data_IF_726173200756
#
_entry.id   IF_726173200756
#
_cell.length_a   1.000
_cell.length_b   1.000
_cell.length_c   1.000
_cell.angle_alpha   90.00
_cell.angle_beta   90.00
_cell.angle_gamma   90.00
#
_symmetry.space_group_name_H-M   'P 1'
#
loop_
_entity.id
_entity.type
_entity.pdbx_description
1 polymer ?
#
# COMPACT_ATOMS: atom_id res chain seq x y z
N UNK A 1 -15.34 -33.39 1.72
CA UNK A 1 -15.30 -32.06 2.39
C UNK A 1 -14.37 -31.57 2.24
N UNK A 2 -14.36 -30.21 2.90
CA UNK A 2 -13.53 -29.00 2.75
C UNK A 2 -12.94 -28.28 3.44
N UNK A 3 -11.74 -27.90 3.55
CA UNK A 3 -11.68 -27.12 5.24
C UNK A 3 -10.83 -26.25 4.36
N UNK A 4 -10.76 -25.58 5.68
CA UNK A 4 -9.85 -23.72 5.44
C UNK A 4 -9.67 -23.20 6.65
N UNK A 5 -8.54 -22.42 7.32
CA UNK A 5 -8.16 -21.80 8.24
C UNK A 5 -8.80 -20.71 8.40
N UNK A 6 -9.07 -20.08 7.11
CA UNK A 6 -9.82 -18.52 7.48
C UNK A 6 -11.48 -18.72 7.12
N UNK A 7 -12.17 -18.64 8.21
CA UNK A 7 -13.69 -18.44 8.55
C UNK A 7 -14.42 -17.46 7.62
N UNK A 8 -14.15 -16.89 7.31
CA UNK A 8 -14.90 -16.01 6.06
C UNK A 8 -14.43 -16.65 4.40
N UNK A 9 -14.00 -17.66 4.48
CA UNK A 9 -13.62 -18.38 2.82
C UNK A 9 -14.43 -19.44 3.17
N UNK A 10 -14.62 -19.39 4.67
CA UNK A 10 -15.16 -20.92 4.76
C UNK A 10 -17.08 -20.49 4.53
N UNK A 11 -17.29 -19.60 5.28
CA UNK A 11 -18.54 -18.61 4.99
C UNK A 11 -19.10 -18.53 3.33
N UNK A 12 -18.02 -18.26 2.86
CA UNK A 12 -17.99 -18.18 1.46
C UNK A 12 -18.20 -19.45 0.55
N UNK A 13 -17.81 -20.21 0.91
CA UNK A 13 -17.22 -21.70 -0.13
C UNK A 13 -19.02 -22.42 0.93
N UNK A 14 -19.49 -22.37 2.39
CA UNK A 14 -20.85 -22.35 2.38
C UNK A 14 -21.79 -21.64 1.59
N UNK A 15 -21.88 -20.46 1.31
CA UNK A 15 -23.23 -19.63 0.37
C UNK A 15 -22.85 -20.61 -1.03
N UNK A 16 -21.73 -20.92 -1.51
CA UNK A 16 -21.98 -21.34 -2.75
C UNK A 16 -21.99 -22.93 -3.22
N UNK A 17 -22.16 -23.49 -1.97
CA UNK A 17 -22.95 -24.55 -1.72
C UNK A 17 -24.00 -24.83 -1.69
N UNK A 18 -24.65 -23.86 -0.81
CA UNK A 18 -25.83 -23.52 -0.88
C UNK A 18 -26.85 -22.90 -2.24
N UNK A 19 -25.89 -22.19 -3.03
CA UNK A 19 -26.49 -21.59 -4.10
C UNK A 19 -26.17 -22.75 -5.11
N UNK A 20 -25.52 -23.99 -4.80
CA UNK A 20 -25.31 -24.88 -5.90
C UNK A 20 -26.10 -26.58 -5.50
N UNK A 21 -26.74 -25.85 -4.56
CA UNK A 21 -28.16 -26.93 -4.11
C UNK A 21 -26.97 -28.25 -3.77
N UNK A 22 -25.61 -28.05 -3.31
CA UNK A 22 -25.16 -29.42 -3.25
C UNK A 22 -25.11 -29.56 -1.18
N UNK A 23 -26.10 -29.02 -0.13
CA UNK A 23 -25.62 -28.81 1.05
C UNK A 23 -25.80 -29.92 1.39
N UNK A 24 -26.57 -31.18 1.50
CA UNK A 24 -26.29 -32.64 1.35
C UNK A 24 -25.22 -33.47 0.98
N UNK A 25 -24.28 -32.90 -0.23
CA UNK A 25 -23.24 -33.87 -0.48
C UNK A 25 -21.91 -33.47 -0.24
N UNK A 26 -22.06 -31.92 0.10
CA UNK A 26 -20.39 -30.72 0.43
C UNK A 26 -20.71 -30.48 1.92
N UNK A 27 -19.87 -30.34 2.46
CA UNK A 27 -19.35 -30.33 4.06
C UNK A 27 -18.22 -28.99 4.03
N UNK A 28 -17.98 -28.13 4.49
CA UNK A 28 -17.20 -27.42 4.64
C UNK A 28 -17.13 -26.55 6.44
N UNK A 29 -15.74 -26.69 6.92
CA UNK A 29 -15.21 -26.49 8.14
C UNK A 29 -14.14 -25.32 8.03
N UNK A 30 -14.10 -24.57 9.40
CA UNK A 30 -13.00 -23.75 9.48
C UNK A 30 -12.13 -24.62 10.13
N UNK A 31 -10.65 -25.19 9.63
CA UNK A 31 -10.07 -26.20 10.21
C UNK A 31 -8.31 -25.40 9.80
N UNK A 32 -7.34 -25.48 10.62
CA UNK A 32 -6.20 -25.40 10.45
C UNK A 32 -5.31 -26.58 9.41
N UNK A 33 -4.18 -26.03 9.19
CA UNK A 33 -3.63 -27.91 8.37
C UNK A 33 -3.17 -28.55 9.57
N UNK A 34 -2.55 -28.09 10.80
CA UNK A 34 -1.77 -28.98 11.99
C UNK A 34 -3.02 -29.55 12.75
N UNK A 35 -4.37 -29.38 12.51
CA UNK A 35 -5.46 -30.35 13.06
C UNK A 35 -6.02 -30.87 11.87
N UNK A 36 -5.47 -31.27 10.82
CA UNK A 36 -6.21 -31.74 9.92
C UNK A 36 -5.89 -33.44 9.41
N UNK A 37 -7.15 -33.60 9.89
CA UNK A 37 -7.16 -35.48 10.03
C UNK A 37 -8.06 -36.52 9.48
N UNK A 38 -8.12 -37.45 9.34
CA UNK A 38 -9.21 -38.61 8.61
C UNK A 38 -10.91 -38.09 9.55
N UNK A 39 -11.97 -37.79 8.61
CA UNK A 39 -13.06 -38.09 9.06
C UNK A 39 -12.88 -39.39 9.80
N UNK A 40 -13.50 -38.85 11.04
CA UNK A 40 -13.74 -40.61 12.52
C UNK A 40 -14.97 -41.06 12.26
N UNK A 41 -16.10 -40.59 11.73
CA UNK A 41 -17.34 -40.94 11.34
C UNK A 41 -17.57 -42.60 10.89
N UNK A 42 -16.53 -42.50 10.35
CA UNK A 42 -16.96 -44.41 9.46
C UNK A 42 -15.48 -44.57 9.61
N UNK A 43 -14.84 -45.85 9.57
CA UNK A 43 -13.41 -45.88 8.82
C UNK A 43 -13.65 -45.85 7.22
N UNK A 44 -12.71 -45.60 6.98
CA UNK A 44 -12.07 -44.85 5.55
C UNK A 44 -10.48 -45.26 5.24
N UNK A 45 -10.69 -46.20 4.77
CA UNK A 45 -9.06 -46.94 4.24
C UNK A 45 -8.43 -46.48 3.23
N UNK A 46 -9.35 -45.78 2.52
CA UNK A 46 -8.85 -45.19 1.01
C UNK A 46 -9.69 -43.73 1.14
N UNK A 47 -9.00 -42.65 0.22
CA UNK A 47 -9.35 -41.49 -0.09
C UNK A 47 -8.39 -40.56 -0.66
N UNK A 48 -9.24 -39.50 -1.63
CA UNK A 48 -8.37 -38.60 -2.71
C UNK A 48 -8.32 -37.44 -1.46
N UNK A 49 -7.33 -37.02 -1.04
CA UNK A 49 -6.81 -35.35 -0.72
C UNK A 49 -6.69 -34.39 -2.23
N UNK A 50 -7.50 -33.23 -2.46
CA UNK A 50 -6.68 -32.28 -3.23
C UNK A 50 -6.58 -30.64 -2.54
N UNK A 51 -5.56 -30.38 -2.92
CA UNK A 51 -4.75 -29.12 -2.07
C UNK A 51 -4.48 -28.45 -3.62
N UNK A 52 -4.80 -27.01 -3.49
CA UNK A 52 -4.07 -25.79 -4.14
C UNK A 52 -3.49 -25.20 -2.61
N UNK A 53 -2.62 -24.91 -2.24
CA UNK A 53 -1.68 -24.55 -1.27
C UNK A 53 -1.18 -22.98 -1.94
N UNK A 54 -1.13 -22.16 -1.34
CA UNK A 54 -0.34 -20.53 -1.83
C UNK A 54 0.77 -20.75 -2.45
N UNK A 55 0.80 -20.76 -3.74
CA UNK A 55 2.20 -20.49 -4.54
C UNK A 55 2.15 -19.01 -4.91
N UNK A 56 3.16 -18.31 -5.25
CA UNK A 56 3.42 -17.47 -6.21
C UNK A 56 3.01 -16.05 -5.53
N UNK A 57 2.42 -15.06 -5.77
CA UNK A 57 2.80 -13.62 -5.36
C UNK A 57 1.64 -12.93 -4.81
N UNK A 58 0.12 -14.10 -5.25
CA UNK A 58 -0.91 -13.50 -4.33
C UNK A 58 -1.01 -14.26 -2.83
N UNK A 59 -0.67 -14.53 -2.54
CA UNK A 59 -0.79 -15.23 -1.12
C UNK A 59 0.44 -15.37 -0.67
N UNK A 60 0.82 -15.04 0.92
CA UNK A 60 2.05 -15.86 1.59
C UNK A 60 3.09 -15.60 1.10
N UNK A 61 3.53 -14.97 2.08
CA UNK A 61 4.79 -14.66 2.09
C UNK A 61 6.00 -15.99 1.39
N UNK A 62 6.69 -15.55 0.05
CA UNK A 62 7.39 -16.96 -0.41
C UNK A 62 8.42 -17.85 0.63
N UNK A 63 8.95 -17.20 1.25
CA UNK A 63 10.06 -17.71 2.35
C UNK A 63 9.31 -18.42 3.50
N UNK A 64 8.17 -17.91 3.72
CA UNK A 64 7.16 -19.21 4.36
C UNK A 64 6.79 -20.02 3.98
N UNK A 65 6.62 -20.31 2.37
CA UNK A 65 5.80 -21.44 1.74
C UNK A 65 6.49 -23.03 1.74
N UNK A 66 7.61 -22.58 1.82
CA UNK A 66 8.65 -24.06 1.94
C UNK A 66 8.09 -24.70 3.42
N UNK A 67 7.54 -23.93 4.51
CA UNK A 67 7.89 -24.76 5.90
C UNK A 67 5.70 -25.05 5.80
N UNK A 68 5.13 -24.17 4.73
CA UNK A 68 3.72 -24.48 4.97
C UNK A 68 3.50 -25.83 4.32
N UNK A 69 4.58 -25.79 2.78
CA UNK A 69 4.32 -27.19 2.04
C UNK A 69 5.09 -28.44 2.66
N UNK A 70 5.59 -28.33 3.64
CA UNK A 70 6.82 -29.03 4.93
C UNK A 70 5.66 -29.89 5.56
N UNK A 71 4.90 -29.12 6.52
CA UNK A 71 3.03 -29.04 7.38
C UNK A 71 2.83 -29.93 6.85
N UNK A 72 2.21 -29.44 5.11
CA UNK A 72 1.40 -30.59 4.79
C UNK A 72 1.92 -31.77 4.32
N UNK A 73 3.24 -31.82 3.68
CA UNK A 73 3.73 -33.17 3.67
C UNK A 73 3.86 -33.92 4.86
N UNK A 74 4.30 -33.36 6.05
CA UNK A 74 4.16 -34.40 7.16
C UNK A 74 2.97 -34.74 7.77
N UNK A 75 2.00 -33.45 7.54
CA UNK A 75 0.56 -33.80 8.33
C UNK A 75 0.01 -35.11 7.14
N UNK A 76 -0.10 -35.18 5.75
CA UNK A 76 -0.48 -35.90 4.96
C UNK A 76 0.10 -37.40 5.00
N UNK A 77 1.12 -37.92 5.54
CA UNK A 77 2.04 -38.89 5.61
C UNK A 77 1.67 -39.28 6.92
N UNK A 78 1.25 -38.44 8.21
CA UNK A 78 0.62 -39.35 9.31
C UNK A 78 -0.09 -39.15 9.49
N UNK A 79 -1.81 -38.80 9.13
CA UNK A 79 -2.76 -38.64 8.93
C UNK A 79 -3.90 -39.37 8.01
N UNK A 80 -3.08 -39.36 6.90
CA UNK A 80 -3.72 -39.48 6.18
C UNK A 80 -3.03 -41.26 5.07
N UNK A 81 -2.32 -41.90 5.84
CA UNK A 81 -1.54 -42.96 5.26
C UNK A 81 -2.86 -43.87 4.32
N UNK A 82 -2.28 -44.60 3.57
CA UNK A 82 -3.20 -45.20 2.76
C UNK A 82 -3.94 -44.61 1.79
N UNK A 83 -4.32 -43.16 1.62
CA UNK A 83 -4.85 -42.29 0.79
C UNK A 83 -4.00 -41.71 -0.42
N UNK A 84 -4.45 -41.28 -1.18
CA UNK A 84 -3.59 -40.27 -2.79
C UNK A 84 -3.97 -39.35 -1.82
N UNK A 85 -2.98 -38.60 -2.36
CA UNK A 85 -3.02 -36.72 -2.34
C UNK A 85 -2.69 -35.91 -3.75
N UNK A 86 -3.11 -35.53 -4.33
CA UNK A 86 -3.00 -34.21 -5.30
C UNK A 86 -3.05 -32.56 -4.94
N UNK A 87 -1.98 -32.32 -4.71
CA UNK A 87 -1.20 -30.50 -4.82
C UNK A 87 -1.36 -29.99 -5.89
N UNK A 88 -1.57 -28.94 -6.41
CA UNK A 88 -1.27 -28.00 -7.37
C UNK A 88 -0.69 -27.14 -7.03
N UNK A 89 0.28 -26.84 -7.75
CA UNK A 89 1.50 -25.57 -7.27
C UNK A 89 1.72 -24.92 -8.57
N UNK A 90 2.12 -23.56 -8.70
CA UNK A 90 2.74 -22.85 -9.31
C UNK A 90 4.60 -22.75 -9.03
N UNK A 91 4.85 -23.46 -8.28
CA UNK A 91 6.48 -23.67 -7.48
C UNK A 91 6.48 -24.99 -7.88
N UNK A 92 7.45 -25.73 -8.66
CA UNK A 92 7.92 -27.30 -8.43
C UNK A 92 8.90 -27.24 -7.29
N UNK A 93 10.00 -26.04 -6.72
CA UNK A 93 10.72 -26.32 -5.50
C UNK A 93 9.76 -26.12 -4.42
N UNK A 94 8.11 -25.62 -4.14
CA UNK A 94 7.36 -25.93 -3.33
C UNK A 94 6.86 -27.08 -3.12
N UNK A 95 6.55 -27.74 -4.55
CA UNK A 95 6.38 -29.29 -4.08
C UNK A 95 7.35 -29.74 -4.15
N UNK A 96 8.74 -30.40 -4.28
CA UNK A 96 9.12 -30.76 -3.42
C UNK A 96 9.30 -30.06 -1.67
N UNK A 97 9.42 -29.51 -1.63
CA UNK A 97 9.33 -29.06 -0.09
C UNK A 97 8.28 -29.41 1.08
N UNK A 98 7.46 -30.28 0.43
CA UNK A 98 7.04 -30.86 0.74
C UNK A 98 7.51 -32.46 1.85
N UNK A 99 8.18 -32.77 1.10
CA UNK A 99 9.13 -34.24 1.45
C UNK A 99 8.87 -34.92 1.47
N UNK A 100 7.59 -35.18 0.08
CA UNK A 100 6.82 -36.35 -0.17
C UNK A 100 7.84 -36.46 -1.62
N UNK A 101 7.47 -37.81 -1.68
CA UNK A 101 7.74 -38.34 -3.34
C UNK A 101 6.76 -38.49 -3.99
N UNK A 102 6.35 -37.64 -4.98
CA UNK A 102 5.51 -37.98 -5.95
C UNK A 102 5.25 -39.00 -6.62
N UNK A 103 4.88 -39.60 -7.28
CA UNK A 103 4.59 -40.98 -8.26
C UNK A 103 4.06 -40.40 -9.86
N UNK A 104 3.53 -39.20 -10.14
CA UNK A 104 3.35 -38.42 -10.94
C UNK A 104 3.10 -37.22 -10.99
N UNK A 105 3.21 -36.83 -12.40
CA UNK A 105 3.39 -35.32 -12.24
C UNK A 105 2.88 -34.51 -13.72
N UNK A 106 1.95 -33.90 -13.56
CA UNK A 106 1.34 -33.16 -14.87
C UNK A 106 1.56 -31.99 -14.89
N UNK A 107 1.98 -31.32 -15.92
CA UNK A 107 1.75 -29.79 -16.12
C UNK A 107 0.84 -29.03 -16.42
N UNK A 108 -0.29 -28.48 -15.98
CA UNK A 108 -1.00 -27.70 -16.51
C UNK A 108 -0.53 -25.91 -16.15
N UNK A 109 -1.77 -25.64 -17.05
CA UNK A 109 -2.06 -23.64 -16.78
C UNK A 109 -3.12 -23.51 -16.13
N UNK A 110 -2.39 -21.99 -15.66
CA UNK A 110 -3.70 -21.10 -14.53
C UNK A 110 -3.84 -19.95 -15.30
N UNK A 111 -3.86 -19.74 -16.29
CA UNK A 111 -4.03 -18.84 -17.30
C UNK A 111 -2.49 -18.42 -18.21
N UNK A 112 -1.73 -17.10 -17.33
CA UNK A 112 -1.08 -17.11 -17.82
C UNK A 112 0.26 -18.08 -17.34
N UNK A 113 0.00 -18.59 -16.05
CA UNK A 113 1.29 -19.07 -15.21
C UNK A 113 1.23 -20.57 -15.25
N UNK A 114 2.35 -21.37 -15.82
CA UNK A 114 2.68 -22.53 -15.67
C UNK A 114 2.32 -23.30 -14.07
N UNK A 115 1.69 -24.45 -13.88
CA UNK A 115 1.82 -25.25 -12.73
C UNK A 115 1.86 -26.61 -12.71
N UNK A 116 2.08 -27.14 -11.72
CA UNK A 116 2.18 -28.58 -11.79
C UNK A 116 1.65 -28.85 -10.67
N UNK A 117 0.74 -30.12 -11.34
CA UNK A 117 -0.23 -31.03 -10.25
C UNK A 117 0.37 -32.09 -9.67
N UNK A 118 1.15 -32.66 -8.79
CA UNK A 118 1.72 -33.87 -8.12
C UNK A 118 0.71 -34.64 -7.33
N UNK A 119 0.87 -35.78 -8.34
CA UNK A 119 0.42 -37.00 -6.99
C UNK A 119 1.17 -37.89 -6.43
N UNK A 120 1.03 -38.32 -5.16
CA UNK A 120 1.11 -38.80 -4.06
C UNK A 120 0.36 -40.02 -4.01
N UNK A 121 1.06 -41.25 -3.51
CA UNK A 121 0.61 -42.09 -2.58
C UNK A 121 0.95 -42.07 -1.67
N UNK A 122 -0.07 -42.07 -0.80
CA UNK A 122 0.42 -42.13 0.97
C UNK A 122 0.38 -43.68 1.42
N UNK A 123 0.48 -44.46 1.18
CA UNK A 123 0.70 -46.34 1.44
C UNK A 123 1.85 -46.92 2.32
N UNK A 124 3.31 -45.57 1.30
CA UNK A 124 4.39 -46.11 2.06
C UNK A 124 5.35 -44.67 2.23
N UNK A 125 4.59 -43.69 1.98
CA UNK A 125 4.90 -42.06 1.58
C UNK A 125 5.50 -41.88 2.56
N UNK A 126 7.51 -41.72 3.23
CA UNK A 126 7.80 -40.98 4.56
C UNK A 126 8.61 -39.82 3.67
N UNK A 127 8.33 -38.86 4.67
CA UNK A 127 9.01 -37.46 4.85
C UNK A 127 10.03 -37.74 4.82
N UNK A 128 11.12 -36.93 3.75
CA UNK A 128 12.59 -37.01 3.44
C UNK A 128 13.00 -36.05 4.76
N UNK A 129 14.12 -36.63 5.18
CA UNK A 129 14.80 -36.27 6.51
C UNK A 129 15.48 -34.78 6.21
N UNK A 130 15.66 -34.88 4.93
CA UNK A 130 16.48 -33.49 4.18
C UNK A 130 15.61 -31.94 4.59
N UNK A 131 16.10 -31.12 5.67
CA UNK A 131 15.61 -30.08 5.03
C UNK A 131 15.59 -29.22 3.85
N UNK A 132 14.70 -28.20 4.41
CA UNK A 132 13.78 -27.59 2.78
C UNK A 132 15.17 -26.69 2.24
N UNK A 133 15.69 -27.35 1.33
CA UNK A 133 16.72 -26.37 0.53
C UNK A 133 16.00 -25.03 0.09
N UNK A 134 16.39 -23.86 0.74
CA UNK A 134 16.07 -22.49 0.43
C UNK A 134 16.52 -22.27 -0.93
N UNK A 135 15.99 -21.60 -1.87
CA UNK A 135 16.10 -21.34 -3.28
C UNK A 135 17.40 -20.37 -3.52
N UNK A 136 18.75 -20.98 -3.92
CA UNK A 136 19.73 -19.93 -4.07
C UNK A 136 20.43 -19.13 -3.14
N UNK A 137 21.27 -20.02 -2.46
CA UNK A 137 22.53 -19.71 -1.31
C UNK A 137 23.87 -19.70 -2.03
N UNK A 138 24.63 -18.99 -2.74
CA UNK A 138 25.63 -19.02 -2.91
C UNK A 138 26.50 -18.26 -1.28
N UNK A 139 27.56 -19.22 -0.70
CA UNK A 139 27.53 -18.39 0.67
C UNK A 139 28.54 -16.99 0.40
N UNK A 140 28.40 -16.18 0.89
CA UNK A 140 29.20 -15.52 1.67
C UNK A 140 29.61 -15.44 3.25
N UNK A 141 30.92 -15.68 3.60
CA UNK A 141 31.17 -15.72 4.91
C UNK A 141 31.20 -14.72 5.72
N UNK A 142 31.18 -15.14 7.18
CA UNK A 142 30.24 -14.32 7.99
C UNK A 142 31.76 -13.74 8.64
N UNK A 143 31.66 -12.27 8.92
CA UNK A 143 32.49 -11.55 9.82
C UNK A 143 31.84 -10.79 11.01
N UNK A 144 31.71 -11.83 12.06
CA UNK A 144 31.25 -11.64 13.66
C UNK A 144 32.01 -9.27 13.73
N UNK A 145 30.49 -9.50 14.31
CA UNK A 145 30.57 -7.22 14.98
C UNK A 145 29.33 -7.71 16.08
N UNK A 146 29.15 -7.61 17.44
CA UNK A 146 28.74 -7.93 18.46
C UNK A 146 27.17 -7.49 18.41
N UNK A 147 26.85 -8.62 19.45
CA UNK A 147 25.68 -7.89 20.98
C UNK A 147 24.63 -7.96 20.49
N UNK A 148 23.92 -8.97 20.01
CA UNK A 148 22.04 -9.06 19.82
C UNK A 148 22.16 -9.98 20.38
N UNK A 149 20.74 -10.45 20.92
CA UNK A 149 20.37 -11.28 21.22
C UNK A 149 19.80 -12.31 20.35
N UNK A 150 19.63 -13.52 20.10
CA UNK A 150 19.02 -14.15 19.06
C UNK A 150 17.31 -13.46 19.11
N UNK A 151 17.23 -13.44 17.67
CA UNK A 151 15.76 -13.04 17.41
C UNK A 151 14.83 -14.28 16.92
N UNK A 152 13.16 -13.75 17.80
CA UNK A 152 11.92 -14.80 18.28
C UNK A 152 12.00 -15.05 16.41
N UNK A 153 11.42 -16.53 15.85
CA UNK A 153 10.84 -16.71 14.86
C UNK A 153 10.47 -15.86 13.92
N UNK A 154 9.57 -15.18 14.09
CA UNK A 154 8.69 -14.42 14.18
C UNK A 154 9.23 -12.80 13.70
N UNK A 155 10.00 -12.62 15.04
CA UNK A 155 10.69 -11.24 14.97
C UNK A 155 11.87 -11.13 13.22
N UNK A 156 12.41 -12.29 13.14
CA UNK A 156 13.44 -12.98 12.19
C UNK A 156 13.10 -13.42 10.90
N UNK A 157 11.60 -13.89 10.77
CA UNK A 157 10.97 -13.69 9.62
C UNK A 157 10.36 -11.71 9.12
N UNK A 158 9.82 -11.19 10.12
CA UNK A 158 9.70 -10.07 9.73
C UNK A 158 10.84 -8.83 9.40
N UNK A 159 12.08 -9.48 10.31
CA UNK A 159 13.34 -8.48 9.58
C UNK A 159 14.09 -9.03 7.94
N UNK A 160 13.87 -10.54 7.49
CA UNK A 160 14.16 -10.88 6.90
C UNK A 160 13.25 -10.76 5.26
N UNK A 161 11.88 -10.28 5.46
CA UNK A 161 11.23 -9.93 4.85
C UNK A 161 11.61 -7.87 4.39
N UNK A 162 11.63 -7.10 5.39
CA UNK A 162 12.22 -5.60 5.76
C UNK A 162 13.08 -6.10 4.31
N UNK A 163 14.49 -6.89 4.68
CA UNK A 163 16.04 -6.77 3.95
C UNK A 163 15.56 -7.41 3.00
N UNK A 164 14.73 -8.12 2.06
CA UNK A 164 13.98 -8.21 1.05
C UNK A 164 13.68 -7.25 0.35
N UNK A 165 12.85 -6.38 0.71
CA UNK A 165 12.37 -4.95 0.11
C UNK A 165 13.07 -4.43 -0.13
N UNK A 166 14.16 -3.91 1.03
CA UNK A 166 14.96 -2.94 0.71
C UNK A 166 16.09 -3.40 -0.31
N UNK A 167 16.58 -4.50 -0.71
CA UNK A 167 17.29 -5.22 -1.63
C UNK A 167 16.41 -4.60 -3.10
N UNK A 168 15.05 -5.05 -3.01
CA UNK A 168 13.98 -4.75 -4.22
C UNK A 168 14.09 -3.40 -5.26
N UNK A 169 13.96 -2.71 -3.65
CA UNK A 169 13.72 -1.50 -3.83
C UNK A 169 15.22 -0.74 -4.45
N UNK A 170 16.92 -0.90 -3.51
CA UNK A 170 17.82 -0.69 -3.65
C UNK A 170 18.10 0.47 -5.39
N UNK A 171 17.80 -0.62 -6.04
CA UNK A 171 18.55 0.36 -7.48
C UNK A 171 17.60 1.60 -7.82
N UNK A 172 16.45 1.00 -7.55
CA UNK A 172 15.93 2.65 -8.11
C UNK A 172 16.06 3.47 -7.11
N UNK A 173 16.08 3.26 -5.69
CA UNK A 173 15.98 4.20 -4.51
C UNK A 173 17.44 4.87 -5.33
N UNK A 174 18.47 4.47 -5.33
CA UNK A 174 19.99 4.41 -5.79
C UNK A 174 19.75 5.48 -7.42
N UNK A 175 19.10 5.25 -8.45
CA UNK A 175 19.20 5.87 -9.34
C UNK A 175 17.97 7.08 -9.53
N UNK A 176 17.15 6.94 -8.41
CA UNK A 176 16.69 8.34 -8.27
C UNK A 176 16.64 9.24 -7.26
N UNK A 177 17.93 9.06 -6.30
CA UNK A 177 17.89 9.72 -5.01
C UNK A 177 16.80 9.67 -4.20
N UNK A 178 16.27 8.59 -4.11
CA UNK A 178 15.23 8.37 -3.06
C UNK A 178 15.74 8.35 -1.38
N UNK A 179 15.57 9.43 -0.52
CA UNK A 179 15.61 9.71 0.78
C UNK A 179 14.36 8.87 1.58
N UNK A 180 13.09 8.95 0.92
CA UNK A 180 12.08 9.00 1.97
C UNK A 180 10.87 7.88 0.68
N UNK A 181 11.04 6.47 1.39
CA UNK A 181 9.95 5.96 0.49
C UNK A 181 9.31 5.17 1.79
N UNK A 182 8.46 4.26 1.44
CA UNK A 182 7.51 3.28 1.53
C UNK A 182 8.59 1.71 1.50
N UNK A 183 9.31 1.04 2.91
CA UNK A 183 9.49 -0.31 2.55
C UNK A 183 8.40 -1.53 2.50
N UNK A 184 7.62 -1.28 3.81
CA UNK A 184 6.99 -2.39 3.62
C UNK A 184 5.46 -1.66 4.20
N UNK A 185 3.83 -2.35 4.19
CA UNK A 185 2.87 -1.92 3.91
C UNK A 185 2.05 -3.23 4.26
N UNK A 186 2.25 -3.77 5.52
CA UNK A 186 1.18 -4.89 5.24
C UNK A 186 1.40 -6.16 4.69
N UNK A 187 3.14 -6.48 4.40
CA UNK A 187 3.03 -7.48 2.99
C UNK A 187 2.99 -8.62 3.63
N UNK A 188 2.55 -9.26 5.21
CA UNK A 188 2.07 -10.28 5.84
C UNK A 188 1.19 -10.20 6.57
N UNK A 189 0.04 -10.76 6.55
CA UNK A 189 -1.04 -10.75 7.23
C UNK A 189 -0.71 -10.32 9.11
N UNK A 190 0.18 -10.94 9.32
CA UNK A 190 0.51 -11.36 10.95
C UNK A 190 1.45 -9.76 11.39
N UNK A 191 1.58 -8.97 10.82
CA UNK A 191 2.15 -7.91 10.73
C UNK A 191 2.33 -6.58 10.38
N UNK A 192 0.53 -6.11 10.87
CA UNK A 192 0.25 -4.96 10.07
C UNK A 192 0.62 -3.67 10.35
N UNK A 193 1.00 -3.34 9.85
CA UNK A 193 2.20 -1.85 10.05
C UNK A 193 2.40 -1.56 8.43
N UNK A 194 2.81 -0.11 8.49
CA UNK A 194 3.57 0.43 7.42
C UNK A 194 4.75 0.61 8.17
N UNK A 195 5.81 0.61 7.65
CA UNK A 195 7.01 1.09 7.42
C UNK A 195 7.71 2.19 6.61
N UNK A 196 8.32 3.40 6.98
CA UNK A 196 8.37 4.73 6.25
C UNK A 196 9.82 5.01 6.41
N UNK A 197 10.81 4.69 5.56
CA UNK A 197 11.72 5.51 5.84
C UNK A 197 11.77 6.99 5.59
N UNK A 198 12.63 7.91 6.21
CA UNK A 198 13.00 9.29 6.33
C UNK A 198 14.41 9.51 5.93
N UNK A 199 15.13 9.46 5.02
CA UNK A 199 16.71 9.55 5.13
C UNK A 199 17.65 8.55 6.59
N UNK A 200 17.27 8.70 7.57
CA UNK A 200 18.04 7.86 8.42
C UNK A 200 17.18 7.46 9.32
N UNK A 201 15.88 8.17 9.77
CA UNK A 201 14.91 7.86 10.65
C UNK A 201 13.92 6.94 9.92
N UNK A 202 13.36 6.46 10.73
CA UNK A 202 12.49 4.86 10.16
C UNK A 202 11.03 5.49 11.05
N UNK A 203 9.78 5.78 10.79
CA UNK A 203 8.40 6.07 11.12
C UNK A 203 7.67 3.97 10.81
N UNK A 204 7.12 4.03 12.04
CA UNK A 204 6.54 3.09 12.32
C UNK A 204 4.61 2.86 12.15
N UNK A 205 3.76 3.38 11.46
CA UNK A 205 2.43 3.03 11.56
C UNK A 205 2.29 1.98 11.41
N UNK A 206 1.25 1.21 12.98
CA UNK A 206 0.71 -0.31 13.20
C UNK A 206 -0.96 0.69 12.63
N UNK A 207 -1.56 -0.44 11.75
CA UNK A 207 -3.00 -0.37 11.49
C UNK A 207 -3.71 -1.07 12.34
N UNK A 208 -5.03 -0.75 12.60
CA UNK A 208 -5.76 -0.70 13.86
C UNK A 208 -5.98 -2.44 13.61
N UNK A 209 -5.94 -3.29 14.27
CA UNK A 209 -5.80 -4.91 14.39
C UNK A 209 -7.93 -4.84 13.96
N UNK A 210 -8.28 -6.11 13.05
CA UNK A 210 -9.93 -5.75 13.37
C UNK A 210 -10.08 -6.35 14.74
N UNK A 211 -11.64 -6.21 14.67
CA UNK A 211 -12.33 -6.27 16.05
C UNK A 211 -11.83 -8.25 16.66
N UNK A 212 -11.59 -9.35 15.68
CA UNK A 212 -11.22 -10.24 16.03
C UNK A 212 -9.89 -10.70 16.02
N UNK A 213 -9.09 -10.33 16.46
CA UNK A 213 -7.74 -10.34 16.87
C UNK A 213 -7.10 -10.68 18.40
N UNK A 214 -6.84 -11.23 18.31
CA UNK A 214 -6.53 -11.01 20.28
C UNK A 214 -5.67 -10.27 20.49
N UNK A 215 -5.85 -9.32 21.58
CA UNK A 215 -4.75 -8.33 22.04
C UNK A 215 -3.56 -8.77 21.91
N UNK A 216 -3.36 -10.09 22.78
CA UNK A 216 -2.35 -10.35 23.32
C UNK A 216 -1.14 -10.81 22.31
N UNK A 217 -1.89 -11.33 21.06
CA UNK A 217 -1.02 -11.93 19.73
C UNK A 217 -0.77 -10.60 19.33
N UNK A 218 -1.51 -9.30 19.09
CA UNK A 218 -1.20 -8.05 18.15
C UNK A 218 -0.05 -7.41 19.29
N UNK A 219 -0.01 -7.42 20.40
CA UNK A 219 1.49 -7.01 21.45
C UNK A 219 2.62 -7.79 21.26
N UNK A 220 2.36 -9.18 21.10
CA UNK A 220 3.74 -10.00 20.75
C UNK A 220 4.06 -9.69 19.46
N UNK A 221 3.43 -9.66 18.41
CA UNK A 221 3.38 -9.11 17.52
C UNK A 221 4.32 -7.54 17.30
N UNK A 222 3.77 -6.75 17.93
CA UNK A 222 4.50 -5.51 17.89
C UNK A 222 6.04 -5.72 18.46
N UNK A 223 6.05 -6.33 19.27
CA UNK A 223 7.13 -6.57 20.34
C UNK A 223 8.27 -7.34 19.45
N UNK A 224 7.76 -8.27 18.59
CA UNK A 224 8.65 -8.46 17.16
C UNK A 224 8.83 -7.79 16.17
N UNK A 225 8.56 -7.08 15.83
CA UNK A 225 8.33 -6.11 14.71
C UNK A 225 9.68 -4.73 15.34
N UNK A 226 9.56 -3.95 16.84
CA UNK A 226 10.04 -3.71 17.65
C UNK A 226 11.62 -4.38 17.26
N UNK A 227 11.63 -5.42 17.82
CA UNK A 227 13.19 -6.14 17.87
C UNK A 227 14.00 -6.23 16.32
N UNK A 228 13.05 -6.40 15.28
CA UNK A 228 13.65 -6.63 14.21
C UNK A 228 13.62 -5.78 13.69
N UNK A 229 13.27 -4.88 13.74
CA UNK A 229 13.80 -3.21 12.90
C UNK A 229 15.21 -3.30 12.71
N UNK A 230 15.73 -2.66 14.00
CA UNK A 230 17.42 -2.16 14.62
C UNK A 230 18.22 -3.46 13.35
N UNK A 231 18.15 -4.37 13.58
CA UNK A 231 19.10 -5.36 13.51
C UNK A 231 18.72 -5.23 11.56
N UNK A 232 17.68 -5.34 10.95
CA UNK A 232 17.18 -5.10 9.26
C UNK A 232 17.66 -3.92 8.86
N UNK A 233 17.76 -3.01 9.72
CA UNK A 233 17.96 -1.94 8.83
C UNK A 233 19.13 -1.44 9.38
N UNK A 234 19.71 -1.47 10.26
CA UNK A 234 21.18 -1.06 10.59
C UNK A 234 20.86 0.60 11.19
N UNK A 235 20.20 0.84 11.75
CA UNK A 235 19.42 1.92 12.58
C UNK A 235 19.37 1.91 14.27
N UNK A 236 19.45 2.85 14.82
CA UNK A 236 19.23 3.01 16.32
C UNK A 236 17.76 2.67 16.77
N UNK A 237 17.73 1.75 18.08
CA UNK A 237 16.22 2.14 18.48
C UNK A 237 15.37 3.64 18.41
N UNK A 238 16.36 4.62 19.03
CA UNK A 238 15.58 5.80 19.22
C UNK A 238 15.73 6.41 17.78
N UNK A 239 16.17 5.89 16.49
CA UNK A 239 15.56 6.17 15.59
C UNK A 239 13.88 5.78 14.89
N UNK A 240 13.73 5.26 15.76
CA UNK A 240 12.59 4.69 15.35
C UNK A 240 11.28 5.25 16.03
N UNK A 241 10.38 5.94 14.67
CA UNK A 241 9.21 6.33 15.66
C UNK A 241 8.24 5.57 15.37
N UNK A 242 7.52 4.90 16.42
CA UNK A 242 6.27 4.18 16.47
C UNK A 242 4.86 4.98 16.66
N UNK A 243 4.38 4.68 15.71
CA UNK A 243 2.51 5.73 15.52
C UNK A 243 1.64 4.47 15.62
N UNK A 244 0.43 4.51 16.81
CA UNK A 244 -1.05 3.68 16.46
C UNK A 244 -1.91 4.48 15.38
N UNK A 245 -2.32 4.00 13.96
CA UNK A 245 -3.30 4.67 13.20
C UNK A 245 -4.65 3.94 13.84
N UNK A 246 -5.35 4.88 15.12
CA UNK A 246 -6.59 4.41 15.39
C UNK A 246 -7.14 5.25 14.50
N UNK A 247 -8.51 4.40 13.57
CA UNK A 247 -9.61 5.01 13.44
C UNK A 247 -10.21 6.78 13.71
N UNK A 248 -9.85 7.57 13.62
CA UNK A 248 -10.00 8.81 14.65
C UNK A 248 -11.85 8.94 13.93
N UNK A 249 -12.65 9.88 14.29
CA UNK A 249 -13.62 10.76 13.79
C UNK A 249 -13.72 12.08 14.08
N UNK A 250 -13.53 13.08 12.93
CA UNK A 250 -13.21 14.03 12.81
C UNK A 250 -12.26 14.88 13.06
N UNK A 251 -12.31 16.23 13.72
CA UNK A 251 -10.99 16.93 13.73
C UNK A 251 -9.68 16.46 14.40
N UNK A 252 -9.89 15.31 15.36
CA UNK A 252 -8.77 14.33 15.76
C UNK A 252 -7.30 14.35 14.83
N UNK A 253 -7.48 14.38 14.06
CA UNK A 253 -6.74 13.90 12.65
C UNK A 253 -5.78 15.09 12.50
N UNK A 254 -6.05 16.49 13.44
CA UNK A 254 -5.26 17.43 13.13
C UNK A 254 -5.02 18.06 14.76
N UNK A 255 -5.32 16.98 16.03
CA UNK A 255 -4.57 17.70 16.78
C UNK A 255 -3.11 17.10 16.86
N UNK A 256 -2.55 18.00 17.95
CA UNK A 256 -0.78 17.57 18.30
C UNK A 256 -1.52 16.12 18.88
N UNK A 257 -0.86 15.07 18.85
CA UNK A 257 -0.23 13.81 20.05
C UNK A 257 0.52 13.94 20.59
N UNK A 258 1.78 14.67 20.34
CA UNK A 258 3.40 14.59 21.67
C UNK A 258 3.66 15.91 21.58
N UNK A 259 4.62 16.18 22.05
CA UNK A 259 5.04 17.56 22.36
C UNK A 259 6.40 17.85 22.50
N UNK A 260 7.38 17.17 21.93
CA UNK A 260 8.71 16.88 21.42
C UNK A 260 8.98 17.85 19.85
N UNK A 261 8.01 18.40 19.20
CA UNK A 261 8.19 19.48 18.14
C UNK A 261 9.27 19.31 17.71
N UNK A 262 10.24 18.14 17.55
CA UNK A 262 10.69 17.84 16.09
C UNK A 262 10.56 17.96 14.82
N UNK A 263 11.00 18.85 13.95
CA UNK A 263 11.11 18.91 12.54
C UNK A 263 12.32 18.28 11.80
N UNK A 264 12.25 17.52 11.43
CA UNK A 264 13.16 16.58 10.29
C UNK A 264 13.04 17.09 9.22
N UNK A 265 14.29 17.75 8.46
CA UNK A 265 14.49 18.14 7.10
C UNK A 265 14.92 16.94 6.56
N UNK A 266 14.28 16.60 5.36
CA UNK A 266 14.48 15.36 4.38
C UNK A 266 14.64 15.95 2.74
N UNK A 267 15.20 14.91 2.02
CA UNK A 267 14.98 15.66 0.49
C UNK A 267 14.33 14.76 -0.48
N UNK A 268 13.68 15.37 -1.71
CA UNK A 268 12.82 15.07 -2.10
C UNK A 268 13.51 15.83 -3.68
N UNK A 269 13.46 15.31 -4.67
CA UNK A 269 13.93 16.18 -6.17
C UNK A 269 13.96 17.18 -6.50
N UNK A 270 15.49 17.96 -5.48
CA UNK A 270 15.63 18.51 -4.84
C UNK A 270 15.03 19.69 -4.11
N UNK A 271 14.17 19.62 -3.18
CA UNK A 271 13.25 20.47 -2.55
C UNK A 271 13.86 19.72 -1.16
N UNK A 272 13.75 20.22 -0.34
CA UNK A 272 14.23 20.15 1.03
C UNK A 272 12.65 20.36 2.23
N UNK A 273 12.31 19.30 2.60
CA UNK A 273 11.10 19.26 3.54
C UNK A 273 11.04 18.90 4.54
N UNK A 274 10.19 19.51 5.46
CA UNK A 274 10.30 19.37 7.22
C UNK A 274 9.34 18.24 7.21
N UNK A 275 9.68 17.34 8.08
CA UNK A 275 8.80 16.03 8.37
C UNK A 275 8.52 15.87 10.14
N UNK A 276 7.37 15.59 10.75
CA UNK A 276 7.53 15.80 12.26
C UNK A 276 7.03 13.68 12.02
N UNK A 277 8.13 12.79 12.88
CA UNK A 277 7.82 11.25 12.93
C UNK A 277 6.97 11.34 14.34
N UNK A 278 6.74 12.13 15.25
CA UNK A 278 6.03 11.94 16.74
C UNK A 278 4.94 12.71 16.85
N UNK A 279 4.98 13.96 16.68
CA UNK A 279 3.90 14.56 17.18
C UNK A 279 2.08 14.67 16.46
N UNK A 280 2.26 13.99 15.26
CA UNK A 280 0.81 14.45 14.54
C UNK A 280 0.91 13.17 14.10
N UNK A 281 -0.24 12.91 13.96
CA UNK A 281 -0.88 11.61 13.21
C UNK A 281 0.05 11.39 11.77
N UNK A 282 -0.38 12.13 10.56
CA UNK A 282 0.58 12.52 9.59
C UNK A 282 2.13 12.78 9.62
N UNK A 283 2.96 12.14 8.47
CA UNK A 283 4.54 12.89 8.74
C UNK A 283 4.21 14.36 8.50
N UNK A 284 3.36 15.13 7.73
CA UNK A 284 3.72 16.06 7.34
C UNK A 284 4.06 15.86 5.28
N UNK A 285 4.82 14.53 5.01
CA UNK A 285 4.71 14.65 3.54
C UNK A 285 3.97 13.13 3.35
N UNK A 286 3.19 13.17 2.28
CA UNK A 286 2.51 11.85 1.93
C UNK A 286 3.51 11.41 0.39
N UNK A 287 4.20 9.92 0.78
CA UNK A 287 5.46 9.59 0.27
C UNK A 287 4.42 9.18 -1.18
N UNK A 288 3.19 8.08 -1.57
CA UNK A 288 2.66 8.05 -2.72
C UNK A 288 2.45 9.10 -3.10
N UNK A 289 1.94 10.67 -3.34
CA UNK A 289 1.83 11.97 -4.24
C UNK A 289 3.68 11.75 -4.67
N UNK A 290 4.51 11.58 -4.18
CA UNK A 290 6.05 11.72 -4.89
C UNK A 290 6.29 11.94 -6.33
N UNK A 291 5.24 10.60 -6.95
CA UNK A 291 5.32 11.81 -8.69
C UNK A 291 5.03 12.50 -9.13
N UNK A 292 3.57 12.59 -8.51
CA UNK A 292 2.74 13.79 -8.49
C UNK A 292 3.36 15.60 -8.94
N UNK A 293 4.49 15.17 -7.46
CA UNK A 293 4.87 16.93 -6.96
C UNK A 293 5.92 17.07 -7.35
N UNK A 294 6.89 15.94 -8.07
CA UNK A 294 8.05 15.86 -9.01
C UNK A 294 7.44 16.29 -10.67
N UNK A 295 6.21 15.91 -10.96
CA UNK A 295 5.56 16.34 -12.38
C UNK A 295 5.06 17.94 -12.05
N UNK A 296 4.64 18.36 -11.36
CA UNK A 296 3.97 19.84 -10.73
C UNK A 296 4.87 20.65 -10.84
N UNK A 297 6.08 20.20 -9.98
CA UNK A 297 7.77 20.98 -10.56
C UNK A 297 8.01 21.16 -11.72
N UNK A 298 8.28 19.91 -12.65
CA UNK A 298 8.50 19.90 -14.39
C UNK A 298 7.76 20.92 -14.89
N UNK A 299 6.04 21.24 -14.45
CA UNK A 299 5.15 21.49 -15.31
C UNK A 299 5.22 22.73 -14.72
N UNK A 300 5.73 23.36 -13.84
CA UNK A 300 5.23 24.81 -13.41
C UNK A 300 5.94 25.53 -13.73
N UNK A 301 6.73 25.79 -14.53
CA UNK A 301 8.04 26.29 -14.88
C UNK A 301 7.11 27.74 -15.84
N UNK A 302 7.30 28.89 -15.57
CA UNK A 302 6.50 30.46 -16.05
C UNK A 302 5.01 30.33 -15.93
N UNK A 303 4.33 29.21 -15.23
CA UNK A 303 3.00 29.20 -14.58
C UNK A 303 2.47 29.75 -13.29
N UNK A 304 1.95 30.47 -13.14
CA UNK A 304 0.94 30.40 -12.02
C UNK A 304 0.47 29.17 -11.42
N UNK A 305 0.87 28.75 -10.35
CA UNK A 305 0.45 27.28 -9.38
C UNK A 305 -0.84 27.88 -8.39
N UNK A 306 -1.99 26.92 -8.50
CA UNK A 306 -2.79 26.60 -7.07
C UNK A 306 -2.86 25.45 -6.73
N UNK A 307 -2.73 25.37 -5.36
CA UNK A 307 -2.74 24.29 -4.33
C UNK A 307 -3.82 24.30 -3.47
N UNK A 308 -4.69 23.66 -3.95
CA UNK A 308 -6.04 23.43 -2.86
C UNK A 308 -5.71 22.56 -1.94
N UNK A 309 -6.19 22.55 -1.14
CA UNK A 309 -5.77 21.71 0.14
C UNK A 309 -3.92 21.34 0.78
N UNK A 310 -3.59 22.49 0.68
CA UNK A 310 -2.49 22.35 0.31
C UNK A 310 -1.27 21.82 1.28
N UNK A 311 -2.07 21.01 2.28
CA UNK A 311 -1.48 20.65 3.92
C UNK A 311 -0.62 21.74 4.11
N UNK A 312 0.65 20.80 4.22
CA UNK A 312 2.33 21.06 4.83
C UNK A 312 2.95 22.36 3.44
N UNK A 313 2.29 21.89 2.38
CA UNK A 313 2.63 22.73 1.14
C UNK A 313 3.78 22.14 0.48
N UNK A 314 4.01 20.52 0.51
CA UNK A 314 5.13 20.25 -0.32
C UNK A 314 4.89 20.38 -1.94
N UNK A 315 3.90 20.20 -2.43
CA UNK A 315 3.61 20.53 -3.60
C UNK A 315 3.68 21.98 -4.02
N UNK A 316 3.44 23.00 -3.36
CA UNK A 316 3.71 24.43 -3.85
C UNK A 316 5.64 24.28 -3.79
N UNK A 317 6.27 23.93 -2.39
CA UNK A 317 7.86 23.90 -2.76
C UNK A 317 8.02 23.46 -4.07
N UNK A 318 7.65 22.18 -4.61
CA UNK A 318 7.94 21.95 -5.63
C UNK A 318 7.96 22.28 -7.07
N UNK A 319 6.74 22.80 -7.48
CA UNK A 319 6.06 24.05 -8.11
C UNK A 319 6.93 25.12 -8.15
N UNK A 320 7.23 25.97 -7.04
CA UNK A 320 8.44 27.21 -6.73
C UNK A 320 9.57 27.10 -6.74
N UNK A 321 10.16 26.13 -6.96
CA UNK A 321 11.88 25.34 -7.13
C UNK A 321 11.13 24.88 -8.79
N UNK A 322 10.70 24.57 -9.32
CA UNK A 322 10.44 24.42 -10.86
C UNK A 322 9.83 25.56 -11.38
N UNK A 323 10.00 26.41 -11.06
CA UNK A 323 10.48 28.10 -11.75
C UNK A 323 8.43 28.99 -11.71
N UNK A 324 8.12 27.85 -10.97
CA UNK A 324 6.30 28.54 -11.43
C UNK A 324 7.02 30.18 -10.83
N UNK A 325 5.61 30.96 -11.84
CA UNK A 325 5.54 32.77 -12.40
C UNK A 325 5.07 33.14 -10.33
N UNK A 326 4.30 32.73 -10.08
CA UNK A 326 3.87 32.75 -8.45
C UNK A 326 2.70 31.36 -8.10
N UNK A 327 2.81 30.70 -7.08
CA UNK A 327 2.09 29.82 -6.13
C UNK A 327 0.98 30.46 -5.31
N UNK A 328 -0.41 29.77 -5.22
CA UNK A 328 -1.26 30.92 -4.69
C UNK A 328 -1.22 29.02 -3.88
N UNK A 329 -1.78 29.23 -1.86
CA UNK A 329 -2.25 27.83 -1.29
C UNK A 329 -2.59 28.38 -0.49
N UNK A 330 -4.09 27.66 -0.60
CA UNK A 330 -5.04 27.86 0.02
C UNK A 330 -5.66 26.35 1.02
N UNK A 331 -5.22 26.52 2.65
CA UNK A 331 -5.91 26.08 3.22
C UNK A 331 -6.32 26.15 4.34
N UNK A 332 -7.69 25.45 5.66
CA UNK A 332 -7.93 26.00 6.40
C UNK A 332 -7.59 26.05 7.54
N UNK A 333 -6.48 24.84 7.64
CA UNK A 333 -5.87 24.53 8.84
C UNK A 333 -4.14 25.68 9.06
N UNK A 334 -4.56 26.28 10.39
CA UNK A 334 -4.01 27.49 10.65
C UNK A 334 -2.12 26.46 11.13
N UNK A 335 -1.93 25.65 11.32
CA UNK A 335 -0.99 24.68 11.47
C UNK A 335 -0.46 23.74 10.47
N UNK A 336 -1.33 23.65 9.48
CA UNK A 336 -0.27 23.53 8.10
C UNK A 336 -0.23 24.29 7.21
N UNK A 337 -0.47 26.15 7.49
CA UNK A 337 -0.16 26.84 7.15
C UNK A 337 1.21 27.45 7.52
N UNK A 338 1.06 27.32 8.77
CA UNK A 338 2.60 27.43 9.60
C UNK A 338 3.94 26.60 8.68
N UNK A 339 3.66 25.28 8.78
CA UNK A 339 4.11 24.06 8.25
C UNK A 339 4.52 24.55 6.94
N UNK A 340 4.39 25.16 6.02
CA UNK A 340 4.09 25.38 4.37
C UNK A 340 4.81 26.57 4.16
N UNK A 341 4.90 27.48 5.23
CA UNK A 341 5.84 28.63 5.68
C UNK A 341 7.21 28.35 5.79
N UNK A 342 7.57 27.34 7.08
CA UNK A 342 8.85 26.70 7.05
C UNK A 342 9.53 25.59 5.96
N UNK A 343 8.39 25.24 5.42
CA UNK A 343 8.85 24.56 4.71
C UNK A 343 9.34 25.35 2.86
N UNK A 344 8.52 26.35 2.20
CA UNK A 344 9.19 27.75 1.79
C UNK A 344 10.53 28.18 2.27
N UNK A 345 10.54 28.27 3.47
CA UNK A 345 11.63 28.91 4.34
C UNK A 345 13.33 28.04 4.36
N UNK A 346 12.43 27.04 4.55
CA UNK A 346 13.92 25.88 4.13
C UNK A 346 14.37 25.62 2.85
N UNK A 347 13.80 26.32 2.26
CA UNK A 347 13.94 26.01 0.63
C UNK A 347 14.52 27.62 0.39
N UNK A 348 14.61 28.62 0.64
CA UNK A 348 14.51 30.41 0.20
C UNK A 348 13.85 30.91 -0.44
N UNK A 349 12.39 30.14 -0.26
CA UNK A 349 11.24 30.74 -0.90
C UNK A 349 10.81 31.99 0.34
N UNK A 350 10.35 33.34 -0.20
CA UNK A 350 9.41 33.70 0.33
C UNK A 350 7.94 33.63 -0.14
N UNK A 351 7.47 34.75 0.89
CA UNK A 351 5.76 35.05 0.20
C UNK A 351 5.51 35.81 -0.62
N UNK A 352 6.45 36.66 -1.41
CA UNK A 352 6.29 37.67 -2.29
C UNK A 352 6.08 37.18 -4.01
N UNK A 353 5.90 36.12 -4.04
CA UNK A 353 5.22 35.09 -5.32
C UNK A 353 5.06 33.70 -4.81
N UNK A 354 5.08 33.13 -3.54
CA UNK A 354 4.46 32.05 -2.87
C UNK A 354 3.27 32.48 -1.70
N UNK A 355 2.16 32.58 -2.44
CA UNK A 355 0.54 33.29 -1.23
C UNK A 355 -0.03 32.24 -0.46
N UNK A 356 0.10 32.62 0.77
CA UNK A 356 -0.76 31.73 1.45
C UNK A 356 -2.07 32.40 2.11
N UNK A 357 -2.85 31.65 1.58
CA UNK A 357 -4.79 31.81 1.83
C UNK A 357 -4.99 31.03 3.19
N UNK A 358 -5.51 31.46 4.38
CA UNK A 358 -6.54 30.49 5.24
C UNK A 358 -8.03 31.00 4.64
N UNK A 359 -8.20 29.54 4.07
CA UNK A 359 -9.91 29.71 4.15
C UNK A 359 -10.16 28.28 3.47
N UNK A 360 -11.79 27.95 3.92
CA UNK A 360 -12.41 26.89 3.23
C UNK A 360 -12.44 27.39 1.79
N UNK A 361 -11.59 26.13 0.72
CA UNK A 361 -10.93 25.82 -0.53
C UNK A 361 -12.24 26.34 -1.50
N UNK A 362 -14.16 25.62 -1.23
CA UNK A 362 -14.88 25.74 -1.95
C UNK A 362 -15.47 27.03 -1.98
N UNK A 363 -15.51 27.72 -0.41
CA UNK A 363 -15.85 29.15 -0.53
C UNK A 363 -14.82 30.12 -1.11
N UNK A 364 -13.09 30.15 -1.09
CA UNK A 364 -12.43 30.34 -1.73
C UNK A 364 -12.43 30.68 -3.33
N UNK A 365 -12.74 29.60 -3.81
CA UNK A 365 -12.84 29.22 -5.09
C UNK A 365 -14.30 29.88 -5.81
N UNK A 366 -14.99 29.97 -5.10
CA UNK A 366 -16.01 30.86 -5.26
C UNK A 366 -16.04 32.37 -5.48
N UNK A 367 -15.34 33.00 -4.68
CA UNK A 367 -15.01 34.22 -4.07
C UNK A 367 -13.73 35.20 -5.20
N UNK A 368 -13.10 33.94 -5.56
CA UNK A 368 -11.27 34.37 -6.00
C UNK A 368 -12.10 34.49 -7.52
N UNK A 369 -11.04 35.76 -7.97
CA UNK A 369 -11.44 36.02 -9.47
C UNK A 369 -10.20 35.87 -10.39
N UNK A 370 -9.08 35.54 -9.14
CA UNK A 370 -7.35 34.48 -10.03
C UNK A 370 -7.98 33.45 -10.64
N UNK A 371 -6.96 33.41 -11.84
CA UNK A 371 -7.01 32.48 -12.57
C UNK A 371 -5.66 31.59 -13.17
N UNK A 372 -5.76 30.55 -13.28
CA UNK A 372 -4.12 29.60 -13.04
C UNK A 372 -3.74 29.05 -14.28
N UNK A 373 -2.61 28.77 -14.65
CA UNK A 373 -1.88 27.65 -15.65
C UNK A 373 -2.18 26.46 -14.81
N UNK A 374 -1.80 26.07 -14.02
CA UNK A 374 -1.62 24.85 -13.36
C UNK A 374 -2.25 25.05 -11.50
N UNK A 375 -3.31 23.71 -11.51
CA UNK A 375 -4.51 23.66 -10.46
C UNK A 375 -3.74 22.42 -9.94
N UNK A 376 -3.65 21.94 -8.34
CA UNK A 376 -3.47 20.67 -7.77
C UNK A 376 -4.88 20.60 -6.80
N UNK A 377 -5.71 19.84 -6.93
CA UNK A 377 -6.62 19.69 -5.92
C UNK A 377 -6.40 18.50 -5.37
N UNK A 378 -6.63 18.22 -4.14
CA UNK A 378 -6.53 16.91 -3.12
C UNK A 378 -6.90 17.19 -2.11
N UNK A 379 -8.53 16.76 -2.30
CA UNK A 379 -9.56 17.42 -1.09
C UNK A 379 -9.31 15.81 -0.34
N UNK A 380 -9.79 15.91 1.49
CA UNK A 380 -9.34 14.95 1.95
C UNK A 380 -10.56 14.23 1.86
N UNK A 381 -10.73 12.82 2.17
CA UNK A 381 -11.71 11.68 1.79
C UNK A 381 -13.25 12.59 2.27
N UNK A 382 -12.59 12.93 3.31
CA UNK A 382 -14.17 12.82 4.31
C UNK A 382 -13.58 14.05 5.01
N UNK A 383 -14.51 15.53 5.60
CA UNK A 383 -14.34 16.38 6.43
C UNK A 383 -15.82 16.88 7.02
N UNK A 384 -15.33 17.22 8.63
CA UNK A 384 -16.42 17.41 9.11
C UNK A 384 -15.94 18.84 9.83
N UNK A 385 -16.04 20.13 9.06
CA UNK A 385 -15.75 21.24 9.56
C UNK A 385 -16.64 21.53 10.36
N UNK A 386 -16.87 22.52 11.54
CA UNK A 386 -17.23 23.08 12.18
C UNK A 386 -17.77 24.80 11.59
N UNK A 387 -16.88 24.99 10.83
CA UNK A 387 -16.97 26.30 10.30
C UNK A 387 -17.52 26.31 8.94
N UNK A 388 -17.96 24.86 8.35
CA UNK A 388 -18.48 24.91 7.44
C UNK A 388 -20.13 24.36 7.48
N UNK A 389 -21.28 25.02 7.22
CA UNK A 389 -22.53 23.78 7.53
C UNK A 389 -22.62 22.75 6.57
N UNK A 390 -22.29 22.18 6.93
CA UNK A 390 -22.31 20.16 6.69
C UNK A 390 -21.24 19.27 6.60
N UNK A 391 -21.04 18.19 6.43
CA UNK A 391 -19.95 17.37 5.79
C UNK A 391 -19.74 17.68 4.70
N UNK A 392 -18.23 17.52 4.36
CA UNK A 392 -17.42 17.28 2.74
C UNK A 392 -17.47 15.51 2.98
N UNK A 393 -17.97 15.02 1.73
CA UNK A 393 -17.68 14.03 1.15
C UNK A 393 -16.88 13.92 -0.09
N UNK A 394 -15.49 13.50 -0.12
CA UNK A 394 -15.23 13.48 -1.67
C UNK A 394 -16.01 12.80 -3.03
N UNK A 395 -16.88 11.44 -2.28
CA UNK A 395 -17.54 10.76 -3.63
C UNK A 395 -19.12 11.55 -4.12
N UNK A 396 -19.74 12.93 -3.25
CA UNK A 396 -20.78 13.52 -3.18
C UNK A 396 -20.30 14.84 -3.90
N UNK A 397 -19.34 15.42 -3.34
CA UNK A 397 -19.46 16.46 -3.67
C UNK A 397 -18.06 16.86 -4.17
N UNK A 398 -16.81 16.01 -4.93
CA UNK A 398 -15.97 16.30 -6.01
C UNK A 398 -16.55 17.22 -7.29
N UNK A 399 -17.55 16.79 -7.70
CA UNK A 399 -18.12 17.38 -9.16
C UNK A 399 -18.21 18.87 -9.04
N UNK A 400 -19.06 19.14 -7.82
CA UNK A 400 -18.80 20.69 -7.75
C UNK A 400 -17.55 21.22 -7.75
N UNK A 401 -16.64 21.01 -6.68
CA UNK A 401 -15.15 21.31 -6.35
C UNK A 401 -14.68 21.78 -7.67
N UNK A 402 -14.24 20.80 -7.96
CA UNK A 402 -13.70 19.90 -9.57
C UNK A 402 -14.61 20.98 -10.84
N UNK A 403 -15.65 21.60 -10.70
CA UNK A 403 -15.89 22.25 -11.97
C UNK A 403 -15.80 23.95 -11.08
N UNK A 404 -15.59 24.43 -9.70
CA UNK A 404 -15.22 25.69 -9.40
C UNK A 404 -13.56 25.70 -9.63
N UNK A 405 -13.28 24.76 -9.26
CA UNK A 405 -11.16 24.78 -9.62
C UNK A 405 -11.11 25.12 -11.07
N UNK A 406 -12.28 24.22 -12.25
CA UNK A 406 -11.78 24.49 -13.57
C UNK A 406 -12.07 25.95 -13.96
N UNK A 407 -13.18 26.64 -13.16
CA UNK A 407 -13.49 27.88 -13.88
C UNK A 407 -12.74 28.97 -13.32
N UNK A 408 -11.83 28.54 -12.22
CA UNK A 408 -10.26 29.25 -12.10
C UNK A 408 -8.98 28.90 -12.75
N UNK A 409 -9.08 28.27 -13.93
CA UNK A 409 -8.05 27.55 -15.25
C UNK A 409 -8.26 28.16 -16.26
N UNK A 410 -7.03 28.91 -16.44
CA UNK A 410 -6.80 29.34 -17.88
C UNK A 410 -6.86 28.40 -19.54
N UNK A 411 -7.53 29.42 -20.38
CA UNK A 411 -7.38 28.21 -21.39
C UNK A 411 -5.77 27.62 -21.73
N UNK A 412 -5.92 26.18 -22.25
CA UNK A 412 -4.37 25.52 -22.40
C UNK A 412 -4.44 25.30 -20.87
N UNK A 413 -4.54 25.51 -19.37
CA UNK A 413 -4.03 24.89 -18.41
C UNK A 413 -4.47 23.58 -18.33
N UNK A 414 -3.99 23.21 -16.54
CA UNK A 414 -3.99 21.88 -16.50
C UNK A 414 -4.29 21.88 -15.16
N UNK A 415 -5.54 21.06 -14.54
CA UNK A 415 -5.85 20.37 -13.24
C UNK A 415 -5.42 18.82 -13.06
N UNK A 416 -4.92 18.89 -11.95
CA UNK A 416 -4.74 17.70 -11.26
C UNK A 416 -5.48 17.21 -10.14
N UNK A 417 -6.44 16.56 -10.02
CA UNK A 417 -7.54 15.92 -9.09
C UNK A 417 -6.52 14.56 -8.57
N UNK A 418 -6.53 14.88 -7.29
CA UNK A 418 -6.73 13.39 -6.48
C UNK A 418 -7.14 13.00 -5.19
N UNK A 419 -7.64 12.06 -5.05
CA UNK A 419 -7.84 11.60 -3.55
C UNK A 419 -7.33 10.30 -3.24
N UNK A 420 -7.49 10.13 -1.87
CA UNK A 420 -7.43 8.24 -1.65
C UNK A 420 -8.45 7.41 -1.17
N UNK A 421 -9.51 8.02 -1.52
CA UNK A 421 -10.82 7.20 -0.98
C UNK A 421 -11.05 5.84 -2.23
N UNK A 422 -10.93 5.04 -0.91
CA UNK A 422 -11.49 3.65 -1.56
C UNK A 422 -12.92 3.46 -2.80
N UNK A 423 -12.75 2.97 -3.84
CA UNK A 423 -13.81 3.03 -4.56
C UNK A 423 -14.54 4.11 -5.11
N UNK A 424 -13.50 5.17 -5.31
CA UNK A 424 -13.91 6.38 -5.73
C UNK A 424 -13.82 6.07 -7.26
N UNK A 425 -15.44 7.08 -8.02
CA UNK A 425 -15.63 7.07 -8.91
C UNK A 425 -15.89 8.28 -9.20
N UNK A 426 -15.26 9.06 -10.68
CA UNK A 426 -15.53 10.17 -11.40
C UNK A 426 -16.43 10.44 -12.07
N UNK A 427 -16.88 11.80 -11.18
CA UNK A 427 -18.60 12.00 -12.19
C UNK A 427 -18.63 12.13 -13.21
N UNK A 428 -19.43 11.39 -14.26
CA UNK A 428 -19.76 11.12 -15.52
C UNK A 428 -20.01 12.38 -16.02
N UNK A 429 -20.61 13.58 -15.59
CA UNK A 429 -20.22 14.56 -16.19
C UNK A 429 -19.13 15.23 -16.16
N UNK A 430 -18.39 15.23 -15.61
CA UNK A 430 -16.78 16.05 -15.63
C UNK A 430 -16.39 15.07 -16.99
N UNK A 431 -16.70 14.00 -17.18
CA UNK A 431 -15.83 12.87 -18.31
C UNK A 431 -16.27 13.53 -19.35
N UNK A 432 -17.72 13.54 -19.94
CA UNK A 432 -18.18 13.80 -20.69
C UNK A 432 -18.00 15.28 -21.53
N UNK A 433 -17.70 16.58 -20.17
CA UNK A 433 -17.78 18.03 -19.89
C UNK A 433 -16.24 18.07 -20.60
N UNK A 434 -14.99 17.63 -20.14
CA UNK A 434 -13.94 17.73 -19.74
C UNK A 434 -13.08 16.42 -20.06
N UNK A 435 -11.75 16.62 -20.82
CA UNK A 435 -10.86 15.63 -21.24
C UNK A 435 -9.88 15.57 -19.94
N UNK A 436 -10.34 13.81 -19.31
CA UNK A 436 -10.36 12.97 -18.07
C UNK A 436 -9.46 12.27 -18.25
N UNK A 437 -8.25 12.56 -17.71
CA UNK A 437 -7.19 11.10 -18.69
C UNK A 437 -6.32 10.93 -16.82
N UNK A 438 -7.46 9.33 -16.42
CA UNK A 438 -6.77 8.39 -15.20
C UNK A 438 -5.51 8.14 -15.53
N UNK A 439 -4.38 8.96 -14.97
CA UNK A 439 -2.98 8.82 -14.40
C UNK A 439 -2.85 8.50 -13.15
N UNK A 440 -3.48 7.88 -12.13
CA UNK A 440 -3.23 7.14 -11.09
C UNK A 440 -2.22 5.64 -10.88
N UNK A 441 -1.91 5.44 -12.08
CA UNK A 441 -0.68 4.07 -12.11
C UNK A 441 0.48 4.76 -12.65
N UNK A 442 0.63 6.08 -13.62
CA UNK A 442 1.34 7.45 -13.72
C UNK A 442 2.21 7.65 -12.53
N UNK A 443 1.48 8.11 -11.31
CA UNK A 443 0.95 8.66 -10.32
C UNK A 443 2.01 7.84 -9.37
N UNK A 444 2.21 6.70 -9.39
CA UNK A 444 2.91 5.36 -8.64
C UNK A 444 4.45 4.87 -8.64
N UNK A 445 5.25 5.18 -7.06
CA UNK A 445 6.12 4.75 -7.61
C UNK A 445 6.54 2.96 -6.88
N UNK A 446 7.86 2.67 -7.05
CA UNK A 446 8.19 0.88 -6.62
C UNK A 446 7.44 0.56 -5.60
N UNK A 447 7.89 1.54 -4.59
CA UNK A 447 7.56 1.25 -3.12
C UNK A 447 6.06 1.41 -2.57
N UNK A 448 4.69 1.77 -3.79
CA UNK A 448 3.50 1.72 -3.60
C UNK A 448 3.23 0.93 -4.43
N UNK A 449 3.70 0.12 -5.33
CA UNK A 449 3.42 -1.10 -6.36
C UNK A 449 2.30 -2.21 -6.02
N UNK A 450 2.67 -2.41 -4.59
CA UNK A 450 1.55 -3.13 -3.70
C UNK A 450 0.16 -2.80 -3.67
N UNK A 451 0.06 -1.30 -3.63
CA UNK A 451 -1.09 -1.11 -3.01
C UNK A 451 -1.24 -0.33 -4.14
N UNK A 452 -1.89 -0.36 -5.65
CA UNK A 452 -2.27 0.63 -6.44
C UNK A 452 -3.30 1.29 -6.63
N UNK A 453 -4.19 1.08 -5.08
CA UNK A 453 -5.18 1.74 -5.11
C UNK A 453 -5.22 2.65 -3.74
N UNK A 454 -4.04 3.15 -3.23
CA UNK A 454 -3.62 4.04 -2.51
C UNK A 454 -3.80 5.20 -2.48
N UNK A 455 -3.85 6.30 -3.74
CA UNK A 455 -4.54 6.88 -3.87
C UNK A 455 -5.00 7.07 -5.75
N UNK A 456 -5.74 7.78 -5.94
CA UNK A 456 -6.19 7.42 -7.40
C UNK A 456 -6.20 9.77 -8.04
N UNK A 457 -5.18 9.58 -8.99
CA UNK A 457 -5.17 10.96 -9.42
C UNK A 457 -5.90 10.92 -11.16
N UNK A 458 -5.79 11.83 -11.26
CA UNK A 458 -6.79 12.53 -12.70
C UNK A 458 -6.15 13.65 -12.97
N UNK A 459 -5.82 13.87 -14.61
CA UNK A 459 -5.48 14.70 -15.40
C UNK A 459 -6.35 15.79 -16.02
N UNK A 460 -6.66 16.61 -15.42
CA UNK A 460 -8.22 17.16 -16.19
C UNK A 460 -8.07 18.34 -16.90
N UNK A 461 -8.18 18.39 -18.16
CA UNK A 461 -7.90 19.99 -19.16
C UNK A 461 -9.80 20.36 -19.64
N UNK A 462 -9.51 21.48 -19.92
CA UNK A 462 -10.68 21.81 -21.42
C UNK A 462 -10.84 21.25 -22.63
N UNK A 463 -11.88 21.24 -23.16
CA UNK A 463 -11.99 20.82 -24.17
C UNK A 463 -11.20 21.56 -25.28
N UNK A 464 -10.03 20.93 -26.46
CA UNK A 464 -9.36 21.65 -27.18
C UNK A 464 -11.01 22.81 -27.85
N UNK A 465 -10.81 24.28 -28.10
CA UNK A 465 -11.59 24.91 -28.59
C UNK A 465 -11.68 24.55 -30.26
N UNK A 466 -10.42 23.90 -30.97
CA UNK A 466 -10.44 23.31 -31.91
C UNK A 466 -11.77 22.56 -32.57
N UNK A 467 -13.21 23.21 -32.98
CA UNK A 467 -13.86 21.85 -33.70
C UNK A 467 -13.00 21.53 -34.94
N UNK A 468 -13.22 19.95 -34.91
CA UNK A 468 -12.63 18.81 -35.65
C UNK A 468 -12.84 19.76 -37.12
N UNK A 469 -11.79 20.00 -38.09
CA UNK A 469 -12.44 20.45 -39.24
C UNK A 469 -13.22 19.75 -40.23
N UNK A 470 -13.85 20.07 -39.95
CA UNK A 470 -15.15 19.66 -40.92
C UNK A 470 -14.75 18.76 -42.31
N UNK A 471 -14.82 17.70 -42.79
CA UNK A 471 -13.76 16.57 -43.60
C UNK A 471 -14.62 16.94 -45.58
N UNK A 472 -15.82 18.36 -45.55
CA UNK A 472 -16.74 17.79 -46.45
C UNK A 472 -16.67 19.47 -46.60
N UNK A 473 -15.42 19.60 -47.36
CA UNK A 473 -15.42 20.79 -48.78
C UNK A 473 -14.28 20.54 -49.89
N UNK A 474 -15.28 19.46 -50.79
CA UNK A 474 -14.68 19.19 -52.00
C UNK A 474 -16.03 19.49 -53.18
N UNK A 475 -15.40 21.00 -53.33
CA UNK A 475 -15.81 20.96 -54.93
C UNK A 475 -15.43 20.03 -55.99
#
# INVERSE_FOLDING_TARGET
RGYDADAAVVRRAQENIARAGLQDAVRVSCRPLAELSKPTHRPLPQGLIVCNPPYGERLGDRDSLPYLYRELGETLAREFKGWQAAIFTGDKALGRATGLRSHKQYTLWNGALEASLLLFDLTDNRVSDRPPVAPGGAGVVSRAGEQGGELSPGAAMFANRLRKNRRRLAAWVKREGIECYRLYDADMPEYAVAVDLYGTRVHVAEYQAPAGVDPQAAATRLDEIRAALPPALGVAAADIAYKVRQRQRGDEQYRKQGAEGELLAVREGGARLLVNLHDYLDTGLFLDHRPLRLRLGKEAAGRDFLNLFCYTGTATVHAALGGARSTTSVDLSNTYLGWLRKNLAQNGLDESRNHIVRADCLSWLQESTQRYDLILLDPPSFSNSRKVEGSFDVQRDHGDLVRAALARLRSGGVLYFSNNRRGFRLDPELVSSYHCEDISRATLDPDFQRNPKIHRCWRITQPSSEKPASPWVRR
#
